data_IF_162436485940
#
_entry.id   IF_162436485940
#
_cell.length_a   1.000
_cell.length_b   1.000
_cell.length_c   1.000
_cell.angle_alpha   90.00
_cell.angle_beta   90.00
_cell.angle_gamma   90.00
#
_symmetry.space_group_name_H-M   'P 1'
#
loop_
_entity.id
_entity.type
_entity.pdbx_description
1 polymer ?
#
# COMPACT_ATOMS: atom_id res chain seq x y z
N UNK A 1 -12.91 -1.65 6.70
CA UNK A 1 -11.57 -2.35 7.22
C UNK A 1 -10.93 -0.55 7.65
N UNK A 2 -11.07 0.65 7.04
CA UNK A 2 -9.83 1.67 7.57
C UNK A 2 -10.22 2.28 8.84
N UNK A 3 -11.77 1.88 9.78
CA UNK A 3 -11.30 2.59 10.55
C UNK A 3 -12.07 1.91 12.31
N UNK A 4 -11.65 0.47 11.46
CA UNK A 4 -12.60 -0.02 13.32
C UNK A 4 -11.82 -1.31 13.46
N UNK A 5 -10.50 -1.63 12.96
CA UNK A 5 -9.11 -2.57 13.25
C UNK A 5 -9.41 -2.50 14.85
N UNK A 6 -9.19 -3.45 15.65
CA UNK A 6 -9.59 -3.33 17.04
C UNK A 6 -10.00 -2.41 17.97
N UNK A 7 -11.06 -2.10 17.49
CA UNK A 7 -12.34 -0.82 18.24
C UNK A 7 -12.84 -1.58 19.73
N UNK A 8 -13.13 -2.64 19.87
CA UNK A 8 -14.07 -3.26 20.80
C UNK A 8 -13.78 -2.51 21.98
N UNK A 9 -13.05 -1.87 22.86
CA UNK A 9 -13.43 -0.62 23.95
C UNK A 9 -12.81 0.50 24.14
N UNK A 10 -12.04 0.61 22.94
CA UNK A 10 -11.40 1.95 22.52
C UNK A 10 -12.79 2.99 21.91
N UNK A 11 -12.43 4.33 22.00
CA UNK A 11 -13.28 5.11 21.34
C UNK A 11 -12.78 5.09 20.18
N UNK A 12 -12.16 4.65 19.59
CA UNK A 12 -11.50 4.83 18.02
C UNK A 12 -10.53 2.96 18.01
N UNK A 13 -11.44 2.90 16.21
CA UNK A 13 -10.38 1.35 15.94
C UNK A 13 -9.01 2.17 15.13
N UNK A 14 -8.63 1.49 14.70
CA UNK A 14 -6.93 1.54 13.60
C UNK A 14 -7.73 1.90 12.24
N UNK A 15 -7.09 1.98 11.41
CA UNK A 15 -7.14 2.06 9.71
C UNK A 15 -6.05 0.84 9.84
N UNK A 16 -6.52 -0.43 8.93
CA UNK A 16 -5.79 -1.47 8.86
C UNK A 16 -4.86 -1.02 7.86
N UNK A 17 -5.18 -0.92 6.59
CA UNK A 17 -4.15 -0.06 5.27
C UNK A 17 -3.20 0.77 5.77
N UNK A 18 -3.71 2.35 6.38
CA UNK A 18 -2.54 2.80 7.41
C UNK A 18 -1.56 1.89 8.41
N UNK A 19 -2.16 1.19 9.00
CA UNK A 19 -0.92 -0.06 9.53
C UNK A 19 0.11 -0.92 9.05
N UNK A 20 -0.68 -1.09 8.19
CA UNK A 20 0.20 -2.02 6.92
C UNK A 20 1.14 -1.20 6.06
N UNK A 21 0.72 0.06 5.47
CA UNK A 21 1.74 1.14 5.29
C UNK A 21 2.67 1.36 6.65
N UNK A 22 2.34 1.21 7.63
CA UNK A 22 3.55 1.66 8.68
C UNK A 22 4.35 0.87 8.85
N UNK A 23 3.72 -0.38 8.97
CA UNK A 23 4.78 -1.46 9.18
C UNK A 23 5.36 -1.32 7.89
N UNK A 24 4.89 -1.41 6.76
CA UNK A 24 6.33 -1.71 5.23
C UNK A 24 7.57 -0.75 5.42
N UNK A 25 7.06 0.66 5.75
CA UNK A 25 8.05 2.09 6.37
C UNK A 25 9.03 1.21 7.56
N UNK A 26 8.50 0.70 8.79
CA UNK A 26 8.95 -0.09 9.78
C UNK A 26 10.20 -1.07 9.51
N UNK A 27 10.05 -1.78 9.04
CA UNK A 27 10.85 -3.17 7.96
C UNK A 27 11.67 -2.62 6.72
N UNK A 28 11.66 -1.42 6.43
CA UNK A 28 12.48 -1.37 4.84
C UNK A 28 11.90 -2.00 3.77
N UNK A 29 10.11 -2.47 3.86
CA UNK A 29 9.98 -2.82 2.47
C UNK A 29 10.15 -1.91 1.48
N UNK A 30 10.79 -2.16 -0.14
CA UNK A 30 10.82 -2.07 -0.82
C UNK A 30 9.93 -1.29 -1.30
N UNK A 31 9.88 0.17 -2.41
CA UNK A 31 9.00 0.91 -3.05
C UNK A 31 8.58 0.20 -4.19
N UNK A 32 7.13 0.05 -4.90
CA UNK A 32 6.62 -0.22 -5.73
C UNK A 32 7.67 -0.36 -6.63
N UNK A 33 8.36 0.86 -7.45
CA UNK A 33 9.20 0.32 -9.00
C UNK A 33 10.05 -0.62 -8.61
N UNK A 34 10.85 -0.82 -6.75
CA UNK A 34 11.63 -1.77 -6.81
C UNK A 34 11.27 -2.76 -7.34
N UNK A 35 9.97 -3.28 -6.53
CA UNK A 35 9.13 -4.84 -6.76
C UNK A 35 8.64 -4.89 -8.27
N UNK A 36 8.13 -4.18 -9.20
CA UNK A 36 8.47 -4.13 -10.59
C UNK A 36 9.85 -4.58 -10.97
N UNK A 37 11.26 -4.49 -10.70
CA UNK A 37 12.53 -4.45 -11.09
C UNK A 37 12.79 -6.02 -10.83
N UNK A 38 12.40 -6.17 -9.17
CA UNK A 38 12.59 -7.49 -8.69
C UNK A 38 11.43 -8.41 -10.00
N UNK A 39 10.41 -8.13 -9.86
CA UNK A 39 9.67 -9.10 -10.73
C UNK A 39 9.45 -8.85 -12.56
N UNK A 40 10.75 -8.37 -12.75
CA UNK A 40 10.92 -7.94 -14.07
C UNK A 40 9.94 -7.56 -14.62
N UNK A 41 9.25 -6.45 -14.44
CA UNK A 41 8.32 -5.50 -15.26
C UNK A 41 8.97 -4.04 -15.40
N UNK A 42 8.55 -3.37 -16.36
CA UNK A 42 8.78 -1.81 -16.80
C UNK A 42 8.70 -1.28 -15.42
N UNK A 43 9.51 0.08 -14.99
CA UNK A 43 9.74 0.96 -14.03
C UNK A 43 8.75 1.92 -14.63
N UNK A 44 7.42 2.15 -13.02
CA UNK A 44 6.52 3.06 -13.80
C UNK A 44 7.15 4.61 -13.39
N UNK A 45 7.26 5.36 -14.36
CA UNK A 45 8.01 6.89 -14.15
C UNK A 45 6.73 8.22 -13.67
N UNK A 46 5.48 7.58 -14.54
CA UNK A 46 3.73 8.47 -14.29
C UNK A 46 3.22 7.71 -13.66
N UNK A 47 1.96 7.52 -13.38
CA UNK A 47 0.75 7.52 -13.31
C UNK A 47 -0.08 7.02 -14.44
N UNK A 48 0.14 7.43 -15.62
CA UNK A 48 -0.41 6.76 -16.85
C UNK A 48 0.24 5.53 -17.37
N UNK A 49 1.34 5.13 -17.23
CA UNK A 49 1.82 3.92 -17.16
C UNK A 49 1.25 2.78 -16.35
N UNK A 50 0.95 3.23 -15.23
CA UNK A 50 -0.04 2.38 -14.21
C UNK A 50 -1.59 2.28 -15.30
N UNK A 51 -2.23 2.76 -15.98
CA UNK A 51 -3.85 3.11 -16.41
C UNK A 51 -3.93 1.53 -16.93
N UNK A 52 -3.53 0.69 -17.59
CA UNK A 52 -3.57 -0.49 -17.98
C UNK A 52 -3.41 -1.88 -16.64
N UNK A 53 -2.71 -1.49 -15.95
CA UNK A 53 -2.68 -2.15 -14.73
C UNK A 53 -3.19 -1.86 -13.03
N UNK A 54 -3.67 -0.81 -12.57
CA UNK A 54 -4.42 -0.07 -11.67
C UNK A 54 -5.68 0.48 -12.25
N UNK A 55 -7.14 0.26 -12.03
CA UNK A 55 -8.32 0.63 -12.58
C UNK A 55 -8.83 1.92 -11.57
N UNK A 56 -9.21 2.83 -12.17
CA UNK A 56 -9.11 3.89 -11.35
C UNK A 56 -11.28 3.54 -11.07
N UNK A 57 -11.71 2.39 -11.36
CA UNK A 57 -13.01 1.82 -10.99
C UNK A 57 -13.09 0.74 -9.77
#
# INVERSE_FOLDING_TARGET
>A
ITEYLFKSRNNYGMDLMAVDIQRGRDHGLPGYNEYRKICRMRVAEDFDDLAGEISDK
#
